data_IF_388725471162
#
_entry.id   IF_388725471162
#
_cell.length_a   1.000
_cell.length_b   1.000
_cell.length_c   1.000
_cell.angle_alpha   90.00
_cell.angle_beta   90.00
_cell.angle_gamma   90.00
#
_symmetry.space_group_name_H-M   'P 1'
#
loop_
_entity.id
_entity.type
_entity.pdbx_description
1 polymer ?
#
# COMPACT_ATOMS: atom_id res chain seq x y z
N UNK A 1 17.85 -23.00 23.96
CA UNK A 1 16.31 -22.03 24.72
C UNK A 1 16.21 -20.67 24.99
N UNK A 2 15.15 -20.36 24.12
CA UNK A 2 14.76 -19.37 23.71
C UNK A 2 15.62 -18.17 24.62
N UNK A 3 16.13 -17.10 24.84
CA UNK A 3 16.46 -15.99 25.95
C UNK A 3 15.46 -15.75 26.28
N UNK A 4 15.19 -15.02 27.79
CA UNK A 4 13.83 -14.17 28.37
C UNK A 4 13.91 -13.01 27.65
N UNK A 5 14.77 -12.49 26.85
CA UNK A 5 14.41 -11.39 26.06
C UNK A 5 13.67 -11.98 24.96
N UNK A 6 13.85 -13.09 24.11
CA UNK A 6 13.59 -13.74 22.48
C UNK A 6 11.86 -13.88 23.09
N UNK A 7 12.02 -14.76 24.32
CA UNK A 7 10.62 -14.49 24.63
C UNK A 7 9.54 -13.58 25.10
N UNK A 8 10.22 -12.71 25.34
CA UNK A 8 9.45 -11.30 25.76
C UNK A 8 9.04 -11.14 24.17
N UNK A 9 9.74 -10.85 23.12
CA UNK A 9 9.80 -10.22 22.09
C UNK A 9 8.96 -10.90 21.08
N UNK A 10 8.79 -12.74 21.45
CA UNK A 10 7.82 -13.52 20.81
C UNK A 10 6.22 -13.72 21.23
N UNK A 11 5.98 -12.74 22.74
CA UNK A 11 4.83 -12.80 23.25
C UNK A 11 4.22 -11.29 22.79
N UNK A 12 5.15 -10.62 22.31
CA UNK A 12 4.61 -9.09 22.06
C UNK A 12 4.21 -9.34 20.79
N UNK A 13 4.95 -10.09 19.48
CA UNK A 13 4.39 -10.54 18.75
C UNK A 13 3.11 -11.28 18.17
N UNK A 14 2.73 -12.50 19.40
CA UNK A 14 1.98 -13.17 19.38
C UNK A 14 0.42 -12.23 19.97
N UNK A 15 0.99 -11.31 20.51
CA UNK A 15 -0.21 -10.00 21.19
C UNK A 15 -1.10 -9.52 19.90
N UNK A 16 0.36 -9.22 19.12
CA UNK A 16 -0.20 -8.17 17.62
C UNK A 16 -0.56 -8.78 16.66
N UNK A 17 -0.13 -10.44 16.72
CA UNK A 17 -1.13 -11.08 15.61
C UNK A 17 -2.65 -11.54 16.24
N UNK A 18 -2.77 -11.88 17.49
CA UNK A 18 -3.90 -11.94 18.06
C UNK A 18 -5.07 -10.87 17.87
N UNK A 19 -5.15 -9.90 18.14
CA UNK A 19 -5.59 -8.50 18.04
C UNK A 19 -5.89 -8.24 16.36
N UNK A 20 -4.38 -8.47 15.34
CA UNK A 20 -4.75 -8.50 13.94
C UNK A 20 -5.76 -9.46 13.80
N UNK A 21 -5.67 -10.46 14.20
CA UNK A 21 -6.88 -11.83 13.44
C UNK A 21 -7.82 -11.25 14.03
N UNK A 22 -8.30 -10.68 15.00
CA UNK A 22 -9.41 -9.68 15.78
C UNK A 22 -10.25 -9.11 14.83
N UNK A 23 -9.32 -8.29 14.27
CA UNK A 23 -9.63 -7.32 13.36
C UNK A 23 -10.21 -8.08 12.19
N UNK A 24 -9.43 -8.95 11.72
CA UNK A 24 -9.12 -8.91 9.78
C UNK A 24 -10.65 -9.96 10.53
N UNK A 25 -10.85 -11.22 11.38
CA UNK A 25 -12.61 -11.96 11.58
C UNK A 25 -13.71 -11.14 11.20
N UNK A 26 -13.73 -9.26 12.63
CA UNK A 26 -14.44 -8.84 12.26
C UNK A 26 -14.83 -8.42 11.06
N UNK A 27 -13.95 -7.80 10.34
CA UNK A 27 -13.66 -7.28 8.73
C UNK A 27 -14.23 -8.81 8.11
N UNK A 28 -13.53 -9.48 7.99
CA UNK A 28 -14.60 -10.49 7.36
C UNK A 28 -15.44 -11.01 7.50
N UNK A 29 -16.54 -10.70 8.74
CA UNK A 29 -18.11 -11.21 8.68
C UNK A 29 -19.00 -9.88 8.11
N UNK A 30 -18.29 -8.41 8.36
CA UNK A 30 -18.73 -7.52 7.78
C UNK A 30 -18.74 -7.34 5.77
N UNK A 31 -17.43 -8.02 5.12
CA UNK A 31 -17.06 -8.35 4.14
C UNK A 31 -18.01 -8.86 3.02
N UNK A 32 -18.68 -10.35 4.28
CA UNK A 32 -19.17 -11.61 3.71
C UNK A 32 -20.30 -10.74 3.50
N UNK A 33 -21.45 -10.02 4.76
CA UNK A 33 -22.81 -9.61 4.34
C UNK A 33 -22.68 -8.59 3.54
N UNK A 34 -22.03 -7.70 3.09
CA UNK A 34 -21.73 -6.94 1.64
C UNK A 34 -21.60 -7.33 0.30
N UNK A 35 -20.51 -8.35 0.32
CA UNK A 35 -20.62 -9.42 -1.11
C UNK A 35 -22.04 -9.66 -0.77
N UNK A 36 -22.98 -10.53 -0.21
CA UNK A 36 -23.92 -11.01 -0.22
C UNK A 36 -25.27 -9.90 -0.73
N UNK A 37 -25.02 -8.65 -0.19
CA UNK A 37 -25.92 -7.28 -0.77
C UNK A 37 -25.70 -7.30 -1.43
N UNK A 38 -23.93 -7.41 -2.75
CA UNK A 38 -23.74 -6.42 -3.96
C UNK A 38 -24.51 -8.09 -4.76
N UNK A 39 -24.32 -9.29 -4.60
CA UNK A 39 -24.96 -10.26 -5.56
C UNK A 39 -26.61 -10.53 -5.62
N UNK A 40 -27.13 -9.73 -4.64
CA UNK A 40 -28.76 -9.39 -4.63
C UNK A 40 -28.91 -8.50 -5.61
N UNK A 41 -28.29 -6.77 -5.59
CA UNK A 41 -28.58 -5.79 -6.26
C UNK A 41 -27.68 -6.28 -7.84
N UNK A 42 -26.85 -6.94 -7.66
CA UNK A 42 -26.44 -7.38 -9.34
C UNK A 42 -27.44 -8.61 -9.79
N UNK A 43 -28.11 -9.55 -9.28
CA UNK A 43 -29.53 -9.89 -9.41
C UNK A 43 -30.20 -8.83 -9.92
N UNK A 44 -30.79 -7.82 -8.82
CA UNK A 44 -31.79 -7.07 -9.35
C UNK A 44 -31.75 -6.33 -10.64
N UNK A 45 -30.78 -5.69 -10.58
CA UNK A 45 -29.94 -4.90 -11.81
C UNK A 45 -30.62 -5.66 -13.18
N UNK A 46 -29.52 -7.06 -13.43
CA UNK A 46 -29.99 -8.29 -14.03
C UNK A 46 -31.13 -8.45 -14.83
N UNK A 47 -32.20 -8.62 -13.35
CA UNK A 47 -33.90 -8.69 -13.93
C UNK A 47 -34.25 -7.59 -14.56
N UNK A 48 -34.02 -6.34 -13.57
CA UNK A 48 -34.50 -4.53 -14.30
C UNK A 48 -33.91 -4.93 -16.15
N UNK A 49 -32.78 -4.87 -16.33
CA UNK A 49 -32.12 -4.69 -17.38
C UNK A 49 -32.91 -6.12 -18.63
N UNK A 50 -33.15 -7.32 -17.85
CA UNK A 50 -33.82 -8.11 -19.01
C UNK A 50 -35.20 -7.84 -19.37
N UNK A 51 -35.75 -7.18 -18.31
CA UNK A 51 -37.08 -6.78 -18.36
C UNK A 51 -37.27 -5.38 -19.18
N UNK A 52 -36.20 -4.40 -19.45
CA UNK A 52 -36.38 -3.42 -20.00
C UNK A 52 -35.87 -3.88 -21.44
N UNK A 53 -35.02 -4.23 -21.68
CA UNK A 53 -34.25 -5.33 -23.09
C UNK A 53 -36.28 -6.09 -23.55
N UNK A 54 -36.68 -6.73 -22.79
CA UNK A 54 -37.90 -7.63 -23.17
C UNK A 54 -39.15 -6.22 -23.92
N UNK A 55 -38.99 -5.10 -22.79
CA UNK A 55 -40.30 -4.32 -23.35
C UNK A 55 -40.20 -3.65 -24.44
N UNK A 56 -38.96 -3.22 -24.87
CA UNK A 56 -38.14 -2.51 -26.09
C UNK A 56 -38.61 -3.53 -26.84
N UNK A 57 -38.48 -5.00 -26.99
CA UNK A 57 -38.60 -5.96 -28.44
C UNK A 57 -39.95 -6.21 -28.79
N UNK A 58 -40.95 -5.61 -27.67
CA UNK A 58 -42.62 -5.79 -27.73
C UNK A 58 -43.20 -4.26 -28.12
N UNK A 59 -42.68 -3.45 -28.79
CA UNK A 59 -44.00 -2.45 -29.53
C UNK A 59 -43.82 -3.58 -30.93
N UNK A 60 -45.39 -2.55 -31.07
CA UNK A 60 -46.02 -3.51 -32.44
C UNK A 60 -45.66 -2.29 -33.98
N UNK A 61 -44.14 -3.00 -34.15
CA UNK A 61 -43.69 -2.76 -35.78
C UNK A 61 -42.33 -3.01 -35.81
N UNK A 62 -41.55 -4.03 -35.65
CA UNK A 62 -40.30 -4.07 -35.77
C UNK A 62 -39.93 -5.52 -36.44
N UNK A 63 -40.62 -6.50 -37.20
CA UNK A 63 -40.20 -7.58 -37.51
C UNK A 63 -38.70 -7.06 -38.71
N UNK A 64 -37.70 -8.29 -37.97
CA UNK A 64 -36.22 -7.27 -38.58
C UNK A 64 -35.50 -6.64 -37.79
N UNK A 65 -34.83 -7.31 -36.66
CA UNK A 65 -33.33 -7.19 -36.35
C UNK A 65 -32.90 -8.09 -34.95
N UNK A 66 -32.79 -9.08 -35.27
CA UNK A 66 -32.20 -10.02 -34.60
C UNK A 66 -30.35 -9.75 -34.79
N UNK A 67 -29.98 -8.98 -34.32
CA UNK A 67 -28.71 -9.12 -33.78
C UNK A 67 -28.40 -8.02 -33.01
N UNK A 68 -27.37 -8.82 -31.91
CA UNK A 68 -26.82 -7.85 -30.78
C UNK A 68 -27.59 -6.85 -29.92
N UNK A 69 -28.31 -6.61 -29.18
CA UNK A 69 -28.39 -5.94 -27.79
C UNK A 69 -26.61 -5.94 -26.52
N UNK A 70 -26.05 -6.98 -26.97
CA UNK A 70 -25.29 -7.18 -25.86
C UNK A 70 -23.76 -5.86 -26.22
N UNK A 71 -23.98 -5.49 -27.58
CA UNK A 71 -22.38 -4.68 -27.70
C UNK A 71 -22.57 -3.57 -27.10
N UNK A 72 -23.72 -2.55 -27.32
CA UNK A 72 -24.50 -1.26 -26.80
C UNK A 72 -24.27 -1.56 -25.21
N UNK A 73 -24.39 -2.80 -24.44
CA UNK A 73 -24.56 -2.74 -23.19
C UNK A 73 -23.05 -2.95 -22.85
N UNK A 74 -21.87 -3.36 -23.57
CA UNK A 74 -20.40 -3.52 -23.26
C UNK A 74 -19.92 -2.91 -23.33
N UNK A 75 -20.29 -1.29 -24.48
CA UNK A 75 -19.71 -0.11 -24.81
C UNK A 75 -20.70 0.95 -23.48
N UNK A 76 -21.48 0.58 -23.04
CA UNK A 76 -21.91 1.08 -22.21
C UNK A 76 -21.58 1.21 -20.65
N UNK A 77 -21.23 -0.26 -20.43
CA UNK A 77 -20.22 -0.79 -19.16
C UNK A 77 -18.91 -0.18 -18.78
N UNK A 78 -17.89 -0.13 -20.45
CA UNK A 78 -17.05 0.37 -20.32
C UNK A 78 -16.66 1.59 -19.86
N UNK A 79 -17.79 2.52 -20.40
CA UNK A 79 -17.86 3.95 -20.02
C UNK A 79 -18.53 3.98 -18.67
N UNK A 80 -19.47 3.80 -18.18
CA UNK A 80 -19.35 3.33 -16.91
C UNK A 80 -18.48 3.17 -15.79
N UNK A 81 -17.56 2.06 -16.15
CA UNK A 81 -16.52 1.97 -15.57
C UNK A 81 -15.22 2.41 -16.01
N UNK A 82 -15.51 3.67 -16.53
CA UNK A 82 -14.07 4.24 -16.77
C UNK A 82 -12.60 4.28 -17.46
N UNK A 83 -12.94 2.92 -17.88
CA UNK A 83 -11.90 2.14 -18.78
C UNK A 83 -11.29 2.35 -19.95
N UNK A 84 -12.04 3.59 -20.51
CA UNK A 84 -11.62 4.41 -21.90
C UNK A 84 -10.83 5.98 -21.15
N UNK A 85 -11.03 6.06 -19.75
CA UNK A 85 -10.53 6.98 -19.49
C UNK A 85 -9.02 6.82 -19.09
N UNK A 86 -9.21 5.45 -18.37
CA UNK A 86 -7.88 4.89 -17.85
C UNK A 86 -6.45 4.13 -19.08
N UNK A 87 -7.31 4.04 -19.99
CA UNK A 87 -5.92 3.70 -21.17
C UNK A 87 -6.16 5.06 -22.04
N UNK A 88 -6.66 6.24 -21.89
CA UNK A 88 -6.19 7.59 -22.52
C UNK A 88 -5.09 8.06 -21.50
N UNK A 89 -5.39 7.57 -20.40
CA UNK A 89 -4.26 8.37 -19.46
C UNK A 89 -3.26 7.39 -19.21
N UNK A 90 -3.15 6.12 -19.75
CA UNK A 90 -1.93 5.26 -19.98
C UNK A 90 -1.18 5.75 -21.34
N UNK A 91 -1.66 6.28 -22.47
CA UNK A 91 -0.96 6.80 -23.48
C UNK A 91 -0.46 8.17 -23.05
N UNK A 92 -0.74 8.96 -22.69
CA UNK A 92 -0.22 10.39 -22.36
C UNK A 92 1.67 10.27 -21.58
N UNK A 93 0.98 9.86 -20.71
CA UNK A 93 1.83 9.09 -19.41
C UNK A 93 3.62 8.42 -19.61
N UNK A 94 3.17 7.78 -20.58
CA UNK A 94 4.75 6.75 -20.93
C UNK A 94 5.86 7.52 -20.99
N UNK A 95 6.05 8.62 -21.19
CA UNK A 95 7.61 9.60 -21.72
C UNK A 95 7.78 10.65 -20.43
N UNK A 96 6.43 10.63 -19.80
CA UNK A 96 7.19 12.04 -19.15
C UNK A 96 7.22 11.22 -17.53
N UNK A 97 6.58 9.57 -17.45
CA UNK A 97 6.99 8.66 -16.45
C UNK A 97 8.70 8.51 -16.33
N UNK A 98 9.33 8.20 -17.52
CA UNK A 98 10.61 8.19 -17.00
C UNK A 98 11.60 9.18 -16.26
N UNK A 99 11.38 10.17 -16.98
CA UNK A 99 12.01 11.58 -16.30
C UNK A 99 11.63 11.75 -14.65
N UNK A 100 10.57 11.26 -14.67
CA UNK A 100 10.11 11.51 -13.09
C UNK A 100 10.44 10.16 -12.36
N UNK A 101 10.72 9.27 -12.78
CA UNK A 101 11.10 8.23 -12.13
C UNK A 101 13.14 8.07 -11.63
N UNK A 102 13.23 8.83 -12.88
CA UNK A 102 14.87 9.88 -12.91
C UNK A 102 15.38 10.57 -11.74
N UNK A 103 14.54 11.09 -11.49
CA UNK A 103 14.64 12.65 -10.56
C UNK A 103 14.54 11.90 -9.25
N UNK A 104 13.29 10.85 -9.21
CA UNK A 104 12.76 10.23 -7.77
C UNK A 104 14.09 9.03 -7.18
N UNK A 105 14.74 8.72 -8.37
CA UNK A 105 16.15 7.72 -7.91
C UNK A 105 17.07 8.64 -7.48
N UNK A 106 17.13 9.91 -8.49
CA UNK A 106 18.49 10.63 -8.06
C UNK A 106 18.17 10.89 -6.76
N UNK A 107 17.02 11.43 -6.27
CA UNK A 107 16.45 12.19 -4.55
C UNK A 107 16.91 11.21 -3.75
N UNK A 108 16.36 9.94 -4.29
CA UNK A 108 16.10 9.13 -2.98
C UNK A 108 17.84 8.81 -2.76
N UNK A 109 18.91 8.61 -3.72
CA UNK A 109 20.51 8.51 -3.28
C UNK A 109 20.95 9.68 -2.40
N UNK A 110 20.49 10.93 -2.49
CA UNK A 110 20.81 11.85 -1.61
C UNK A 110 20.61 12.08 -0.51
N UNK A 111 18.92 11.09 -0.31
CA UNK A 111 18.19 11.13 0.77
C UNK A 111 19.16 9.68 1.82
N UNK A 112 19.54 9.06 0.66
CA UNK A 112 20.20 8.09 1.63
C UNK A 112 21.56 8.30 2.28
N UNK A 113 22.54 9.45 2.33
CA UNK A 113 23.79 9.73 2.24
C UNK A 113 23.79 10.79 3.81
N UNK A 114 22.33 11.78 3.34
CA UNK A 114 22.07 12.17 5.08
C UNK A 114 21.26 11.31 5.71
N UNK A 115 21.31 10.06 5.76
CA UNK A 115 19.90 9.34 6.30
C UNK A 115 20.57 9.52 7.83
N UNK A 116 21.46 8.67 8.17
CA UNK A 116 22.13 8.35 9.57
C UNK A 116 22.11 9.89 10.36
N UNK A 117 22.63 11.27 10.05
CA UNK A 117 22.54 12.70 10.53
C UNK A 117 20.83 12.84 11.11
N UNK A 118 19.98 12.38 10.02
CA UNK A 118 18.51 12.47 9.63
C UNK A 118 17.89 11.89 11.57
N UNK A 119 18.53 10.78 11.06
CA UNK A 119 17.60 9.78 12.52
C UNK A 119 18.47 9.88 13.66
N UNK A 120 19.36 10.62 13.56
CA UNK A 120 20.23 11.40 15.20
C UNK A 120 19.03 12.51 15.32
N UNK A 121 18.82 13.52 14.29
CA UNK A 121 18.58 14.36 14.49
C UNK A 121 17.06 14.38 15.90
N UNK A 122 16.23 13.33 14.78
CA UNK A 122 14.98 13.14 15.12
C UNK A 122 14.60 12.25 16.21
N UNK A 123 16.11 11.65 17.11
CA UNK A 123 15.77 10.95 18.39
C UNK A 123 15.45 9.42 17.98
N UNK A 124 15.49 9.20 16.83
CA UNK A 124 15.10 7.61 16.46
C UNK A 124 15.65 6.63 17.13
N UNK A 125 16.79 6.77 18.16
CA UNK A 125 17.12 5.73 19.08
C UNK A 125 16.51 5.75 20.08
N UNK A 126 15.81 7.33 20.51
CA UNK A 126 15.18 7.35 21.97
C UNK A 126 13.82 6.32 21.74
N UNK A 127 13.61 6.36 20.66
CA UNK A 127 11.89 5.97 20.96
C UNK A 127 11.80 3.94 21.27
N UNK A 128 10.63 4.28 21.63
CA UNK A 128 10.16 3.03 22.31
C UNK A 128 10.25 1.55 21.11
N UNK A 129 10.62 0.34 21.23
CA UNK A 129 10.12 -0.70 20.35
C UNK A 129 8.94 -0.87 19.83
N UNK A 130 7.92 -0.43 20.52
CA UNK A 130 6.84 -0.32 20.28
C UNK A 130 5.90 0.93 20.19
N UNK A 131 5.04 0.97 19.06
CA UNK A 131 4.26 2.36 18.90
C UNK A 131 4.69 3.17 17.94
N UNK A 132 4.26 3.81 17.56
CA UNK A 132 4.89 5.40 17.02
C UNK A 132 4.39 7.21 17.21
N UNK A 133 5.22 7.29 17.04
CA UNK A 133 5.17 9.01 17.14
C UNK A 133 4.70 9.67 15.73
N UNK A 134 3.75 10.56 15.83
CA UNK A 134 3.36 11.21 14.83
C UNK A 134 3.18 12.21 14.86
N UNK A 135 3.76 13.35 14.15
CA UNK A 135 3.39 14.83 14.01
C UNK A 135 2.80 15.60 12.51
N UNK A 136 1.92 16.34 12.81
CA UNK A 136 1.60 16.90 11.53
C UNK A 136 1.20 18.62 11.97
N UNK A 137 1.58 19.17 10.67
CA UNK A 137 2.02 20.57 10.74
C UNK A 137 0.97 21.04 9.24
N UNK A 138 -0.34 21.44 9.68
CA UNK A 138 -1.70 22.07 8.28
C UNK A 138 -0.75 23.25 8.10
N UNK A 139 -0.21 24.26 9.24
CA UNK A 139 0.03 25.02 8.95
C UNK A 139 1.28 26.10 8.05
N UNK A 140 2.06 25.09 7.88
CA UNK A 140 3.68 24.82 7.17
C UNK A 140 3.15 25.19 5.49
N UNK A 141 3.74 26.25 5.17
CA UNK A 141 3.99 26.55 3.54
C UNK A 141 5.30 26.13 3.23
N UNK A 142 5.24 24.99 2.17
CA UNK A 142 6.13 24.42 1.65
C UNK A 142 6.58 23.96 2.76
N UNK A 143 7.04 22.56 2.30
CA UNK A 143 7.61 21.25 3.25
C UNK A 143 7.31 20.30 4.10
N UNK A 144 7.42 20.05 5.11
CA UNK A 144 6.95 18.62 5.76
C UNK A 144 5.75 18.84 6.73
N UNK A 145 4.57 18.08 6.24
CA UNK A 145 3.22 19.07 6.72
C UNK A 145 2.52 17.53 7.81
N UNK A 146 3.39 16.12 7.44
CA UNK A 146 2.90 14.97 8.37
C UNK A 146 4.37 14.15 8.51
N UNK A 147 4.43 13.63 9.35
CA UNK A 147 5.90 12.90 9.74
C UNK A 147 5.29 11.96 10.50
N UNK A 148 6.22 10.63 10.93
CA UNK A 148 5.69 9.67 11.55
C UNK A 148 7.21 8.54 11.61
N UNK A 149 7.51 8.10 12.75
CA UNK A 149 9.01 7.93 13.15
C UNK A 149 8.35 6.29 14.33
N UNK A 150 8.73 5.35 13.38
CA UNK A 150 8.76 3.97 14.33
C UNK A 150 9.83 3.19 14.50
N UNK A 151 10.21 2.30 15.26
CA UNK A 151 11.12 1.61 16.07
C UNK A 151 10.27 0.17 16.49
N UNK A 152 10.96 -0.91 15.72
CA UNK A 152 10.89 -2.17 15.69
C UNK A 152 11.76 -3.28 16.11
N UNK A 153 11.93 -4.30 16.97
CA UNK A 153 12.54 -5.32 17.35
C UNK A 153 12.03 -6.24 16.59
N UNK A 154 12.65 -7.51 15.79
CA UNK A 154 12.37 -8.56 15.04
C UNK A 154 12.97 -9.69 15.13
N UNK A 155 12.55 -10.62 16.07
CA UNK A 155 13.42 -12.22 16.02
C UNK A 155 13.86 -13.08 15.09
N UNK A 156 14.18 -12.27 14.15
CA UNK A 156 14.73 -12.14 13.01
C UNK A 156 16.13 -11.74 12.09
N UNK A 157 16.70 -12.70 11.64
CA UNK A 157 18.01 -12.25 10.83
C UNK A 157 17.90 -11.01 10.22
N UNK A 158 19.01 -10.28 9.78
CA UNK A 158 18.77 -9.03 8.59
C UNK A 158 18.62 -9.23 7.29
N UNK A 159 18.33 -10.72 6.62
CA UNK A 159 18.71 -11.20 5.59
C UNK A 159 17.30 -11.70 5.19
N UNK A 160 16.61 -12.18 6.26
CA UNK A 160 15.07 -12.60 6.21
C UNK A 160 14.50 -11.44 6.35
N UNK A 161 14.58 -11.04 6.80
CA UNK A 161 14.08 -9.42 7.20
C UNK A 161 14.05 -8.39 6.45
N UNK A 162 15.48 -8.35 5.55
CA UNK A 162 15.62 -7.68 4.11
C UNK A 162 14.29 -7.81 3.55
N UNK A 163 14.43 -9.11 3.11
CA UNK A 163 13.37 -9.87 2.08
C UNK A 163 12.28 -9.84 1.98
N UNK A 164 11.46 -9.83 3.73
CA UNK A 164 10.06 -9.69 4.11
C UNK A 164 9.81 -7.77 3.69
N UNK A 165 10.87 -6.70 4.21
CA UNK A 165 11.11 -5.60 4.03
C UNK A 165 10.93 -5.40 2.64
N UNK A 166 11.44 -6.03 1.52
CA UNK A 166 11.45 -5.88 -0.19
C UNK A 166 10.00 -6.04 -0.61
N UNK A 167 9.58 -7.15 0.10
CA UNK A 167 8.31 -7.69 -0.06
C UNK A 167 7.11 -7.08 0.24
N UNK A 168 7.20 -6.44 1.50
CA UNK A 168 6.11 -5.37 1.65
C UNK A 168 6.06 -4.15 1.03
N UNK A 169 7.12 -3.99 0.46
CA UNK A 169 7.37 -2.67 -0.07
C UNK A 169 6.89 -2.76 -1.81
N UNK A 170 6.86 -3.93 -2.63
CA UNK A 170 6.34 -4.07 -3.50
C UNK A 170 4.49 -4.35 -3.29
N UNK A 171 3.91 -4.41 -2.60
CA UNK A 171 2.64 -3.99 -2.20
C UNK A 171 2.19 -2.36 -1.47
N UNK A 172 3.26 -2.25 -0.69
CA UNK A 172 2.78 -0.82 0.03
C UNK A 172 2.32 0.49 -0.99
N UNK A 173 1.26 0.98 -0.49
CA UNK A 173 0.45 2.08 -1.10
C UNK A 173 0.13 1.42 -2.27
N UNK A 174 -0.13 0.13 -2.94
CA UNK A 174 -1.10 -0.77 -4.21
C UNK A 174 -2.21 -1.40 -3.32
N UNK A 175 -2.49 -1.10 -2.04
CA UNK A 175 -3.48 -2.18 -1.21
C UNK A 175 -4.52 -1.26 -1.20
N UNK A 176 -5.66 -1.69 -1.38
CA UNK A 176 -7.15 -1.04 -1.32
C UNK A 176 -7.25 -0.91 -0.25
N UNK A 177 -7.62 0.66 0.03
CA UNK A 177 -8.07 1.40 1.83
C UNK A 177 -10.01 0.96 1.46
N UNK A 178 -10.38 0.66 2.91
CA UNK A 178 -11.83 0.77 2.97
C UNK A 178 -11.55 1.77 4.13
N UNK A 179 -13.29 2.52 4.35
CA UNK A 179 -13.37 3.52 5.24
C UNK A 179 -12.02 4.55 5.98
N UNK A 180 -11.86 5.11 4.56
CA UNK A 180 -10.34 6.12 4.80
C UNK A 180 -10.90 7.31 5.35
N UNK A 181 -11.15 7.68 6.90
CA UNK A 181 -11.40 8.59 7.12
C UNK A 181 -13.07 8.91 7.88
N UNK A 182 -13.20 9.69 8.63
CA UNK A 182 -14.30 9.40 8.88
C UNK A 182 -15.71 10.09 7.82
N UNK A 183 -15.46 9.54 6.29
CA UNK A 183 -16.65 10.11 5.14
C UNK A 183 -16.81 8.64 4.42
N UNK A 184 -16.63 7.96 4.97
CA UNK A 184 -16.96 5.99 4.08
C UNK A 184 -15.70 6.23 2.92
N UNK A 185 -15.05 7.03 3.03
CA UNK A 185 -13.92 7.02 1.92
C UNK A 185 -13.44 5.79 1.60
N UNK A 186 -13.43 5.72 -0.15
CA UNK A 186 -12.69 4.44 -0.65
C UNK A 186 -12.02 4.99 -1.40
N UNK A 187 -10.57 4.26 -1.30
CA UNK A 187 -9.23 4.06 -2.38
C UNK A 187 -9.35 2.99 -2.87
N UNK A 188 -9.24 2.58 -4.31
CA UNK A 188 -8.67 1.44 -5.32
C UNK A 188 -7.77 2.16 -5.38
N UNK A 189 -6.86 1.41 -5.79
CA UNK A 189 -5.50 1.03 -6.50
C UNK A 189 -5.42 0.29 -7.84
N UNK A 190 -5.17 0.53 -8.88
CA UNK A 190 -5.66 0.23 -10.68
C UNK A 190 -3.41 0.16 -10.57
N UNK A 191 -3.20 -0.86 -10.69
CA UNK A 191 -1.61 -0.66 -11.23
C UNK A 191 -1.35 -0.64 -12.87
N UNK A 192 -0.18 0.16 -12.97
CA UNK A 192 -0.48 0.54 -14.72
C UNK A 192 0.98 -0.10 -14.89
N UNK A 193 2.28 -0.04 -14.07
CA UNK A 193 3.20 -0.38 -14.55
C UNK A 193 4.11 -0.81 -13.19
N UNK A 194 4.32 -1.99 -13.15
CA UNK A 194 5.17 -2.44 -11.71
C UNK A 194 6.98 -2.92 -12.55
N UNK A 195 7.89 -2.32 -12.37
CA UNK A 195 9.36 -3.03 -12.90
C UNK A 195 10.48 -2.82 -11.66
N UNK A 196 11.03 -4.37 -11.71
CA UNK A 196 12.03 -4.74 -10.62
C UNK A 196 13.17 -4.60 -11.46
N UNK A 197 14.31 -4.51 -11.00
CA UNK A 197 15.40 -4.46 -11.49
C UNK A 197 16.71 -4.79 -10.52
N UNK A 198 17.14 -5.71 -10.07
CA UNK A 198 18.01 -5.68 -9.17
C UNK A 198 17.66 -4.93 -7.38
N UNK A 199 18.23 -3.83 -6.86
CA UNK A 199 17.94 -3.22 -5.98
C UNK A 199 17.32 -2.14 -6.48
N UNK A 200 16.55 -2.03 -7.56
CA UNK A 200 15.31 -0.74 -7.64
C UNK A 200 14.03 -1.28 -7.89
N UNK A 201 12.96 -0.62 -7.55
CA UNK A 201 11.38 -1.02 -7.60
C UNK A 201 10.85 0.40 -8.43
N UNK A 202 10.22 -0.06 -9.36
CA UNK A 202 9.85 1.28 -10.41
C UNK A 202 8.09 0.78 -10.26
N UNK A 203 7.25 1.64 -9.95
CA UNK A 203 6.20 1.51 -10.03
C UNK A 203 4.92 2.97 -10.51
N UNK A 204 3.85 2.74 -11.12
CA UNK A 204 2.73 3.28 -11.19
C UNK A 204 1.43 3.19 -11.56
N UNK A 205 0.68 3.95 -10.49
CA UNK A 205 -0.32 3.72 -10.58
C UNK A 205 -1.66 4.50 -10.28
N UNK A 206 -3.02 4.46 -10.46
CA UNK A 206 -3.87 4.86 -10.20
C UNK A 206 -4.78 4.74 -8.56
N UNK A 207 -4.93 5.60 -7.83
CA UNK A 207 -5.99 5.24 -7.00
C UNK A 207 -7.10 6.41 -7.05
N UNK A 208 -7.88 5.74 -7.11
CA UNK A 208 -9.59 6.43 -7.50
C UNK A 208 -10.15 6.24 -6.23
N UNK A 209 -10.63 7.51 -5.44
CA UNK A 209 -10.94 7.75 -4.42
C UNK A 209 -12.44 8.31 -4.61
N UNK A 210 -13.41 7.67 -3.80
CA UNK A 210 -14.68 8.27 -3.64
C UNK A 210 -14.62 8.83 -2.44
N UNK A 211 -15.96 9.47 -2.46
CA UNK A 211 -16.67 10.65 -1.24
C UNK A 211 -15.55 11.67 -0.49
N UNK A 212 -15.13 12.30 -1.54
CA UNK A 212 -14.53 13.66 -1.13
C UNK A 212 -14.26 14.81 -2.33
N UNK A 213 -15.49 15.06 -2.09
CA UNK A 213 -15.86 16.37 -3.12
C UNK A 213 -15.69 15.91 -4.73
N UNK A 214 -15.09 16.78 -5.12
CA UNK A 214 -14.65 16.33 -6.67
C UNK A 214 -13.32 15.72 -6.70
N UNK A 215 -12.90 15.37 -5.88
CA UNK A 215 -11.62 14.76 -6.49
C UNK A 215 -11.74 13.13 -6.88
N UNK A 216 -10.79 12.94 -7.74
CA UNK A 216 -11.55 11.44 -9.00
C UNK A 216 -10.46 10.54 -8.01
N UNK A 217 -9.36 10.88 -7.98
CA UNK A 217 -8.16 9.69 -7.24
C UNK A 217 -7.09 10.56 -7.20
N UNK A 218 -5.37 10.01 -7.57
CA UNK A 218 -4.42 10.38 -7.75
C UNK A 218 -3.59 9.68 -8.22
N UNK A 219 -2.76 10.17 -9.53
CA UNK A 219 -1.77 9.63 -9.95
C UNK A 219 -0.24 9.40 -9.42
N UNK A 220 0.30 7.92 -9.43
CA UNK A 220 1.21 8.01 -8.25
C UNK A 220 2.65 7.46 -9.19
N UNK A 221 3.59 7.85 -8.95
CA UNK A 221 4.71 7.51 -8.97
C UNK A 221 5.47 7.07 -8.16
N UNK A 222 6.25 5.94 -8.02
CA UNK A 222 6.89 5.35 -7.07
C UNK A 222 7.77 4.75 -7.13
N UNK A 223 9.04 5.43 -6.30
CA UNK A 223 9.85 4.11 -6.54
C UNK A 223 10.79 3.66 -5.36
N UNK A 224 11.23 2.80 -5.38
CA UNK A 224 12.05 1.95 -4.18
C UNK A 224 13.09 1.61 -4.35
N UNK A 225 14.60 1.99 -3.50
CA UNK A 225 15.69 2.09 -3.76
C UNK A 225 16.51 1.36 -2.51
N UNK A 226 17.20 0.20 -2.56
CA UNK A 226 17.71 -0.58 -1.64
C UNK A 226 19.42 -0.32 -2.08
N UNK A 227 20.25 0.10 -0.63
CA UNK A 227 21.49 0.24 -0.19
C UNK A 227 21.79 -1.03 0.66
N UNK A 228 22.49 -1.55 0.07
CA UNK A 228 23.29 -2.86 1.67
C UNK A 228 24.49 -2.06 1.87
N UNK A 229 25.28 -2.06 3.29
CA UNK A 229 26.41 -1.90 4.10
C UNK A 229 26.73 -3.44 4.48
N UNK A 230 27.93 -3.19 5.31
CA UNK A 230 28.20 -4.42 6.23
C UNK A 230 27.17 -4.91 6.84
N UNK A 231 26.91 -4.31 7.59
CA UNK A 231 25.94 -4.37 8.97
C UNK A 231 24.15 -3.59 8.95
N UNK A 232 24.31 -3.00 7.73
CA UNK A 232 22.93 -2.61 7.73
C UNK A 232 22.45 -2.46 6.28
N UNK A 233 21.10 -2.53 6.23
CA UNK A 233 20.45 -2.34 4.75
C UNK A 233 19.56 -1.01 5.27
N UNK A 234 19.27 -0.80 4.14
CA UNK A 234 18.73 0.44 3.63
C UNK A 234 17.77 0.72 2.60
N UNK A 235 16.58 1.21 2.64
CA UNK A 235 15.55 1.37 1.87
C UNK A 235 15.12 2.72 1.93
N UNK A 236 15.05 3.42 1.09
CA UNK A 236 14.52 4.71 0.29
C UNK A 236 13.04 4.36 -0.45
N UNK A 237 12.26 4.51 -0.49
CA UNK A 237 10.83 4.25 -0.99
C UNK A 237 10.11 5.96 -1.18
N UNK A 238 9.83 6.21 -2.46
CA UNK A 238 9.80 7.88 -2.54
C UNK A 238 8.04 7.43 -3.49
N UNK A 239 6.86 8.20 -3.21
CA UNK A 239 6.14 8.47 -4.14
C UNK A 239 5.52 9.74 -4.53
N UNK A 240 5.65 10.42 -6.27
CA UNK A 240 5.45 11.46 -6.66
C UNK A 240 3.67 11.30 -6.39
N UNK A 241 2.80 11.68 -5.47
CA UNK A 241 1.33 11.66 -6.17
C UNK A 241 0.46 12.82 -6.42
N UNK A 242 -0.01 13.27 -7.57
CA UNK A 242 -0.64 14.02 -8.12
C UNK A 242 -2.26 13.61 -8.49
N UNK A 243 -2.63 15.16 -7.68
CA UNK A 243 -4.29 14.78 -7.30
C UNK A 243 -5.14 14.95 -9.04
N UNK A 244 -6.07 14.36 -9.41
CA UNK A 244 -7.18 14.63 -10.49
C UNK A 244 -8.19 14.76 -10.02
N UNK A 245 -8.91 15.84 -10.43
CA UNK A 245 -9.98 16.34 -10.02
C UNK A 245 -11.15 16.09 -11.78
N UNK A 246 -12.47 15.90 -11.30
CA UNK A 246 -13.35 15.48 -12.29
C UNK A 246 -13.32 16.71 -13.32
N UNK A 247 -13.41 17.35 -12.65
CA UNK A 247 -13.53 18.77 -13.49
C UNK A 247 -12.20 19.87 -13.66
N UNK A 248 -11.49 18.89 -13.90
CA UNK A 248 -10.10 19.71 -14.48
C UNK A 248 -9.46 20.28 -13.88
N UNK A 249 -9.75 20.91 -12.14
CA UNK A 249 -9.08 21.39 -11.23
C UNK A 249 -7.61 20.87 -11.31
N UNK A 250 -6.77 21.52 -10.99
CA UNK A 250 -5.10 21.49 -10.75
C UNK A 250 -5.30 21.14 -9.34
N UNK A 251 -4.72 20.05 -8.74
CA UNK A 251 -4.32 20.16 -7.25
C UNK A 251 -2.79 20.21 -7.12
N UNK A 252 -2.94 19.65 -5.67
CA UNK A 252 -1.27 20.02 -5.15
C UNK A 252 -0.63 19.03 -4.93
N UNK A 253 0.95 18.66 -6.13
CA UNK A 253 1.18 17.76 -5.96
C UNK A 253 2.16 17.13 -4.36
N UNK A 254 1.93 16.23 -3.81
CA UNK A 254 2.51 15.56 -2.63
C UNK A 254 3.50 15.05 -3.01
N UNK A 255 4.56 15.09 -2.42
CA UNK A 255 5.97 13.64 -2.52
C UNK A 255 5.55 12.94 -1.15
N UNK A 256 5.58 11.80 -0.57
CA UNK A 256 6.07 11.22 0.50
C UNK A 256 6.96 10.43 0.33
N UNK A 257 7.85 10.21 1.68
CA UNK A 257 8.59 9.46 1.27
C UNK A 257 9.10 8.93 2.87
N UNK A 258 9.74 7.15 2.68
CA UNK A 258 9.81 6.26 3.54
C UNK A 258 11.38 6.04 3.59
N UNK A 259 11.97 6.20 4.27
CA UNK A 259 13.16 5.80 4.64
C UNK A 259 13.32 4.24 6.00
N UNK A 260 13.75 3.51 5.95
CA UNK A 260 13.85 2.30 6.79
C UNK A 260 15.54 1.85 6.91
N UNK A 261 15.35 1.44 7.96
CA UNK A 261 16.87 1.35 8.52
C UNK A 261 16.68 -0.43 8.99
N UNK A 262 17.31 -1.42 8.66
CA UNK A 262 17.51 -2.33 9.42
C UNK A 262 19.34 -2.27 10.02
N UNK A 263 18.88 -2.91 10.86
CA UNK A 263 20.69 -3.25 12.00
C UNK A 263 20.74 -4.68 12.61
N UNK A 264 21.50 -5.12 12.31
CA UNK A 264 21.92 -6.35 13.55
C UNK A 264 21.73 -5.50 14.96
N UNK A 265 21.22 -6.45 15.45
CA UNK A 265 21.44 -5.94 16.99
C UNK A 265 21.98 -7.16 17.77
N UNK A 266 23.35 -6.72 18.21
CA UNK A 266 24.04 -7.82 19.12
C UNK A 266 23.49 -7.83 20.27
N UNK A 267 22.80 -9.27 20.48
CA UNK A 267 21.84 -9.23 22.09
C UNK A 267 22.60 -10.10 22.50
N UNK A 268 23.90 -10.90 22.34
CA UNK A 268 24.56 -11.77 22.78
C UNK A 268 23.67 -13.04 22.95
N UNK A 269 22.95 -13.28 22.57
CA UNK A 269 21.95 -14.46 22.24
C UNK A 269 22.14 -15.43 21.11
N UNK A 270 22.17 -16.72 21.11
CA UNK A 270 22.38 -17.46 19.55
C UNK A 270 21.33 -17.13 18.70
N UNK A 271 19.90 -16.67 18.95
CA UNK A 271 18.82 -16.04 17.93
C UNK A 271 19.36 -14.55 17.50
N UNK A 272 19.80 -14.12 16.21
CA UNK A 272 19.59 -13.08 15.41
C UNK A 272 18.42 -12.46 15.32
N UNK A 273 18.80 -10.85 16.13
CA UNK A 273 17.77 -10.12 16.27
C UNK A 273 17.84 -8.59 15.15
N UNK A 274 16.89 -8.55 14.28
CA UNK A 274 17.42 -7.47 13.79
C UNK A 274 16.64 -5.70 14.05
N UNK A 275 16.93 -4.55 14.23
CA UNK A 275 16.21 -3.35 14.48
C UNK A 275 15.42 -2.81 13.21
N UNK A 276 14.40 -2.92 12.89
CA UNK A 276 14.01 -1.79 12.16
C UNK A 276 13.43 -0.15 12.72
N UNK A 277 13.69 0.46 11.67
CA UNK A 277 13.77 2.17 12.07
C UNK A 277 12.99 2.65 11.16
N UNK A 278 11.88 3.27 10.94
CA UNK A 278 11.12 3.36 9.95
C UNK A 278 10.32 5.23 10.42
N UNK A 279 11.42 6.06 8.84
CA UNK A 279 10.91 7.55 9.15
C UNK A 279 9.96 7.67 7.83
N UNK A 280 8.65 8.02 7.93
CA UNK A 280 7.45 8.74 7.28
C UNK A 280 7.64 10.02 7.06
N UNK A 281 7.50 10.72 5.49
CA UNK A 281 7.23 11.95 5.80
C UNK A 281 6.73 11.81 4.90
N UNK A 282 5.44 13.60 4.76
CA UNK A 282 4.94 13.98 3.69
C UNK A 282 5.47 15.27 3.35
N UNK A 283 5.64 16.02 2.06
CA UNK A 283 5.92 17.35 1.77
C UNK A 283 5.59 17.90 0.62
N UNK A 284 5.07 18.88 0.73
CA UNK A 284 4.20 19.42 -0.44
C UNK A 284 5.29 20.49 -0.63
N UNK A 285 5.03 21.12 -1.94
CA UNK A 285 5.71 22.31 -2.88
C UNK A 285 4.28 23.35 -3.18
N UNK A 286 3.64 24.12 -2.02
CA UNK A 286 2.88 25.05 -2.35
C UNK A 286 1.97 25.66 -1.49
N UNK A 287 1.27 26.75 -1.69
CA UNK A 287 0.52 27.33 -0.81
C UNK A 287 -0.39 26.97 0.42
N UNK A 288 -0.53 27.30 1.56
CA UNK A 288 -1.25 26.90 2.41
C UNK A 288 -2.53 25.83 2.92
N UNK A 289 -2.02 24.52 3.85
CA UNK A 289 -2.99 23.41 3.53
C UNK A 289 -4.90 23.83 3.83
N UNK A 290 -4.89 24.95 3.78
CA UNK A 290 -6.47 25.46 4.71
C UNK A 290 -7.21 24.65 3.67
N UNK A 291 -7.29 24.63 1.87
CA UNK A 291 -8.40 23.98 1.57
C UNK A 291 -8.22 23.14 -0.10
N UNK A 292 -7.24 21.92 0.67
CA UNK A 292 -7.02 21.08 -0.27
C UNK A 292 -7.50 19.97 0.37
N UNK A 293 -8.85 19.56 -0.52
CA UNK A 293 -9.46 18.58 -0.05
C UNK A 293 -9.43 17.04 0.20
N UNK A 294 -7.86 17.21 -0.81
CA UNK A 294 -7.26 15.71 -0.41
C UNK A 294 -6.38 15.36 0.39
N UNK A 295 -6.11 16.64 1.76
CA UNK A 295 -5.26 16.36 2.63
C UNK A 295 -5.92 14.95 3.59
N UNK A 296 -6.98 15.77 4.06
CA UNK A 296 -7.70 15.17 5.24
C UNK A 296 -8.17 13.81 4.60
N UNK A 297 -8.06 13.19 3.55
CA UNK A 297 -7.87 11.61 2.94
C UNK A 297 -6.63 11.02 2.94
N UNK A 298 -5.49 11.98 2.76
CA UNK A 298 -4.22 11.10 2.65
C UNK A 298 -3.37 11.08 3.88
N UNK A 299 -3.98 11.80 5.30
CA UNK A 299 -3.73 12.15 6.13
C UNK A 299 -4.07 10.61 6.83
N UNK A 300 -5.98 10.51 6.44
CA UNK A 300 -6.42 9.04 7.17
C UNK A 300 -6.02 7.90 6.46
N UNK A 301 -5.27 7.62 5.02
CA UNK A 301 -4.83 6.95 4.03
C UNK A 301 -3.57 6.88 4.89
N UNK A 302 -3.02 7.35 5.22
CA UNK A 302 -1.12 7.28 6.07
C UNK A 302 -1.44 6.63 7.43
N UNK A 303 -2.50 7.52 8.58
CA UNK A 303 -2.37 6.48 9.78
C UNK A 303 -3.32 5.20 9.68
N UNK A 304 -3.21 4.84 8.31
CA UNK A 304 -3.78 3.70 8.15
C UNK A 304 -2.62 2.36 7.89
N UNK A 305 -2.13 3.08 6.76
CA UNK A 305 -0.99 2.39 6.11
C UNK A 305 0.75 2.31 6.79
N UNK A 306 1.24 3.51 7.14
CA UNK A 306 2.12 4.12 7.58
C UNK A 306 2.24 2.66 9.10
N UNK A 307 1.44 2.62 10.17
CA UNK A 307 1.85 2.07 10.85
C UNK A 307 1.78 0.78 10.91
N UNK A 308 1.10 0.44 10.00
CA UNK A 308 0.95 -1.19 9.48
C UNK A 308 1.94 -1.77 9.08
N UNK A 309 2.75 -1.10 8.07
CA UNK A 309 4.22 -1.71 7.51
C UNK A 309 4.76 -2.73 8.29
N UNK A 310 5.32 -2.01 9.54
CA UNK A 310 5.73 -3.12 10.26
C UNK A 310 5.28 -3.97 11.16
N UNK A 311 3.96 -4.31 11.02
CA UNK A 311 3.51 -5.49 11.46
C UNK A 311 2.75 -6.39 10.28
N UNK A 312 2.75 -5.84 8.87
CA UNK A 312 2.54 -6.41 7.61
C UNK A 312 4.28 -7.44 7.40
N UNK A 313 5.25 -6.36 7.86
CA UNK A 313 6.40 -7.20 7.34
C UNK A 313 7.22 -8.81 8.73
N UNK A 314 6.21 -8.66 9.87
CA UNK A 314 6.08 -9.62 10.37
C UNK A 314 4.89 -10.32 10.59
N UNK A 315 4.01 -10.09 9.41
CA UNK A 315 3.64 -11.24 8.79
C UNK A 315 4.14 -12.14 7.79
N UNK A 316 4.32 -11.41 6.68
CA UNK A 316 5.48 -12.04 5.78
C UNK A 316 6.55 -13.06 6.44
N UNK A 317 7.45 -12.26 7.60
CA UNK A 317 8.45 -13.36 8.14
C UNK A 317 7.51 -15.00 8.83
N UNK A 318 6.66 -14.37 9.65
CA UNK A 318 5.75 -15.71 10.40
C UNK A 318 5.29 -16.37 9.12
N UNK A 319 4.87 -16.23 8.24
CA UNK A 319 4.12 -17.12 6.88
C UNK A 319 5.35 -17.87 5.95
N UNK A 320 6.90 -17.21 5.95
CA UNK A 320 7.90 -17.95 5.17
C UNK A 320 8.37 -18.90 6.25
N UNK A 321 8.00 -18.62 7.72
CA UNK A 321 9.12 -19.76 8.67
C UNK A 321 8.00 -21.18 8.75
N UNK A 322 6.55 -20.93 8.12
CA UNK A 322 5.81 -21.82 8.79
C UNK A 322 5.85 -22.43 6.65
N UNK A 323 5.98 -21.81 5.97
CA UNK A 323 6.20 -22.76 4.68
C UNK A 323 7.69 -23.55 4.72
N UNK A 324 8.56 -23.03 5.30
CA UNK A 324 9.98 -23.87 5.48
C UNK A 324 9.70 -24.97 6.58
N UNK A 325 8.71 -24.87 7.33
CA UNK A 325 8.67 -25.73 8.97
C UNK A 325 7.68 -27.04 7.92
N UNK A 326 6.76 -26.68 6.68
CA UNK A 326 6.19 -27.80 6.20
C UNK A 326 6.67 -28.02 5.19
N UNK A 327 7.87 -27.88 4.56
CA UNK A 327 8.80 -28.19 3.77
C UNK A 327 9.55 -29.71 4.28
N UNK A 328 10.28 -28.99 5.50
CA UNK A 328 11.22 -29.75 6.15
C UNK A 328 10.59 -31.22 7.02
N UNK A 329 9.07 -30.93 6.78
CA UNK A 329 8.12 -32.22 7.35
C UNK A 329 7.92 -32.91 6.43
N UNK A 330 7.83 -32.61 5.21
CA UNK A 330 7.58 -33.51 3.82
C UNK A 330 9.01 -34.55 3.75
N UNK A 331 10.27 -33.99 4.00
CA UNK A 331 11.04 -34.81 3.66
C UNK A 331 11.49 -35.75 4.45
N UNK A 332 10.98 -35.62 6.16
CA UNK A 332 11.48 -36.67 7.26
C UNK A 332 10.40 -37.68 6.86
N UNK A 333 9.43 -37.58 5.85
CA UNK A 333 8.14 -38.77 5.98
C UNK A 333 8.80 -39.80 4.31
N UNK A 334 9.67 -38.99 3.73
CA UNK A 334 10.75 -39.95 2.53
C UNK A 334 11.86 -41.00 3.16
N UNK A 335 12.04 -41.00 4.45
CA UNK A 335 13.36 -41.69 4.73
C UNK A 335 12.67 -43.10 5.45
N UNK A 336 11.39 -43.03 5.35
CA UNK A 336 11.09 -43.99 6.39
C UNK A 336 9.99 -45.12 5.91
N UNK A 337 10.46 -45.63 4.74
CA UNK A 337 9.75 -46.40 4.06
C UNK A 337 11.23 -47.33 3.17
N UNK A 338 12.16 -46.89 3.31
CA UNK A 338 13.30 -48.51 3.10
C UNK A 338 13.87 -48.85 3.80
N UNK A 339 13.73 -50.21 5.14
CA UNK A 339 13.64 -50.63 5.77
C UNK A 339 12.82 -51.87 6.10
#
# INVERSE_FOLDING_TARGET
MLSTRTQKLWRQIALSQLDRRRLSESENVSLREMVHIQILEAKNLRRILKRRSRIEVCGPSCSFILTLPNLALLQSMEEAFGVKGIKALKKRTSTDNHHTFERLLLESDVLFVGMDDLFGAKGMDNLPFTGHVRETNLDIVDGVYYEMLQRRMLPFDIHTTETAVWECLRHVAMDNLREVGSSNGRVNVHPYTTEEEGDTLRSSFFAVMSGVGDLAGTFNTKVVRRYRGEDKITFVFRVISEPKFERGRQGISATTTMQIVLNTVDTGDEDATTMMKVYFTAERSTLAAREDPATPMAFAAWDKLVPRFPIDVESILLDGKRNTSALAGQDTNSEQLCT
#
